data_IF_262019524176
#
_entry.id   IF_262019524176
#
_cell.length_a   1.000
_cell.length_b   1.000
_cell.length_c   1.000
_cell.angle_alpha   90.00
_cell.angle_beta   90.00
_cell.angle_gamma   90.00
#
_symmetry.space_group_name_H-M   'P 1'
#
loop_
_entity.id
_entity.type
_entity.pdbx_description
1 polymer ?
#
# COMPACT_ATOMS: atom_id res chain seq x y z
N UNK A 1 -20.97 -36.49 21.80
CA UNK A 1 -21.13 -35.61 20.70
C UNK A 1 -21.02 -34.26 20.45
N UNK A 2 -22.39 -33.87 21.07
CA UNK A 2 -23.29 -32.86 21.65
C UNK A 2 -22.22 -31.53 22.50
N UNK A 3 -21.34 -32.57 23.03
CA UNK A 3 -20.01 -31.42 23.90
C UNK A 3 -19.07 -31.14 23.16
N UNK A 4 -18.72 -31.82 21.84
CA UNK A 4 -17.52 -31.67 20.41
C UNK A 4 -18.08 -30.28 20.43
N UNK A 5 -19.36 -30.50 19.26
CA UNK A 5 -19.99 -29.46 18.42
C UNK A 5 -20.13 -28.11 19.09
N UNK A 6 -20.51 -28.13 20.51
CA UNK A 6 -21.01 -27.25 21.09
C UNK A 6 -19.09 -26.21 21.77
N UNK A 7 -18.30 -26.87 21.87
CA UNK A 7 -17.16 -26.17 22.04
C UNK A 7 -16.56 -25.75 20.56
N UNK A 8 -16.75 -26.38 19.57
CA UNK A 8 -16.45 -25.98 18.40
C UNK A 8 -16.65 -24.90 18.08
N UNK A 9 -18.30 -24.63 18.62
CA UNK A 9 -19.60 -23.94 17.84
C UNK A 9 -18.37 -22.59 18.47
N UNK A 10 -18.35 -22.22 19.96
CA UNK A 10 -18.06 -21.12 20.80
C UNK A 10 -16.43 -21.11 20.32
N UNK A 11 -15.52 -22.22 20.17
CA UNK A 11 -14.13 -21.22 19.59
C UNK A 11 -14.34 -20.87 18.07
N UNK A 12 -15.25 -21.10 17.37
CA UNK A 12 -15.16 -20.55 16.11
C UNK A 12 -15.57 -19.28 16.11
N UNK A 13 -16.67 -18.68 17.00
CA UNK A 13 -17.37 -17.75 17.07
C UNK A 13 -16.59 -16.53 17.26
N UNK A 14 -15.44 -16.81 18.22
CA UNK A 14 -14.52 -16.01 18.76
C UNK A 14 -13.51 -15.66 17.99
N UNK A 15 -12.77 -16.92 17.19
CA UNK A 15 -11.54 -16.98 16.47
C UNK A 15 -12.06 -15.94 15.10
N UNK A 16 -13.37 -16.27 14.10
CA UNK A 16 -13.32 -15.42 12.98
C UNK A 16 -13.36 -14.45 12.69
N UNK A 17 -13.68 -13.04 13.95
CA UNK A 17 -13.35 -11.69 13.82
C UNK A 17 -12.12 -11.53 14.25
N UNK A 18 -11.54 -12.00 15.69
CA UNK A 18 -10.15 -11.80 15.35
C UNK A 18 -9.24 -11.88 14.17
N UNK A 19 -9.35 -13.35 13.48
CA UNK A 19 -8.26 -13.43 12.42
C UNK A 19 -9.05 -12.04 11.40
N UNK A 20 -10.07 -12.34 11.16
CA UNK A 20 -10.06 -11.06 9.90
C UNK A 20 -9.78 -9.51 10.03
N UNK A 21 -9.88 -9.42 11.50
CA UNK A 21 -9.14 -8.11 12.24
C UNK A 21 -7.41 -7.88 11.81
N UNK A 22 -6.38 -9.04 11.94
CA UNK A 22 -5.51 -8.86 11.90
C UNK A 22 -4.88 -9.43 9.95
N UNK A 23 -5.81 -9.76 9.61
CA UNK A 23 -5.74 -10.11 7.90
C UNK A 23 -5.83 -8.47 7.41
N UNK A 24 -7.09 -7.62 7.58
CA UNK A 24 -7.54 -6.58 6.88
C UNK A 24 -5.75 -5.71 7.79
N UNK A 25 -5.57 -5.62 8.92
CA UNK A 25 -4.19 -5.12 9.70
C UNK A 25 -2.90 -5.52 8.37
N UNK A 26 -2.57 -6.67 8.37
CA UNK A 26 -1.66 -7.24 7.47
C UNK A 26 -1.49 -6.47 5.49
N UNK A 27 -3.05 -6.69 5.23
CA UNK A 27 -3.12 -6.00 3.91
C UNK A 27 -3.03 -4.48 4.06
N UNK A 28 -3.55 -3.61 5.11
CA UNK A 28 -2.83 -1.86 5.07
C UNK A 28 -1.29 -2.14 5.45
N UNK A 29 -0.76 -2.93 6.45
CA UNK A 29 0.56 -3.29 6.19
C UNK A 29 1.37 -2.99 5.17
N UNK A 30 0.72 -3.83 4.31
CA UNK A 30 1.57 -4.15 2.92
C UNK A 30 1.78 -3.23 1.61
N UNK A 31 -0.12 -2.54 1.78
CA UNK A 31 0.40 -0.99 1.27
C UNK A 31 1.11 0.41 1.29
N UNK A 32 1.32 0.17 3.19
CA UNK A 32 2.87 0.65 3.60
C UNK A 32 3.98 0.52 3.31
N UNK A 33 4.10 -0.61 3.12
CA UNK A 33 5.26 -0.85 2.84
C UNK A 33 5.71 -1.17 1.03
N UNK A 34 4.46 -0.92 0.54
CA UNK A 34 5.21 -0.91 -1.33
C UNK A 34 4.95 0.67 -1.39
N UNK A 35 4.55 1.37 -0.76
CA UNK A 35 4.49 2.94 -0.72
C UNK A 35 5.99 3.52 0.09
N UNK A 36 6.62 2.77 0.54
CA UNK A 36 7.53 3.43 1.74
C UNK A 36 8.86 2.58 0.04
N UNK A 37 8.63 2.13 -0.51
CA UNK A 37 9.47 1.28 -1.02
C UNK A 37 9.53 2.34 -2.36
N UNK A 38 8.51 2.07 -3.46
CA UNK A 38 8.27 3.09 -4.03
C UNK A 38 8.71 4.66 -4.00
N UNK A 39 8.35 4.71 -2.94
CA UNK A 39 8.85 6.71 -2.53
C UNK A 39 10.76 6.12 -2.34
N UNK A 40 11.78 5.88 -1.90
CA UNK A 40 12.72 5.48 -1.50
C UNK A 40 13.38 5.46 -2.65
N UNK A 41 12.45 4.80 -3.94
CA UNK A 41 13.12 4.23 -5.32
C UNK A 41 12.80 5.74 -6.33
N UNK A 42 11.90 6.09 -5.69
CA UNK A 42 11.71 7.52 -6.41
C UNK A 42 12.49 8.48 -5.95
N UNK A 43 13.27 8.84 -4.75
CA UNK A 43 13.87 9.38 -4.20
C UNK A 43 15.10 9.25 -4.11
N UNK A 44 15.75 7.85 -4.70
CA UNK A 44 17.11 7.61 -4.86
C UNK A 44 17.67 7.77 -6.33
N UNK A 45 16.38 7.74 -7.17
CA UNK A 45 16.40 7.82 -8.47
C UNK A 45 16.53 9.92 -8.58
N UNK A 46 15.98 10.32 -7.95
CA UNK A 46 16.04 11.82 -7.68
C UNK A 46 17.13 12.13 -7.43
N UNK A 47 18.02 11.86 -7.01
CA UNK A 47 19.26 12.48 -6.83
C UNK A 47 20.46 12.62 -7.55
N UNK A 48 20.08 11.18 -8.55
CA UNK A 48 21.13 11.36 -9.63
C UNK A 48 20.43 11.45 -11.13
N UNK A 49 19.28 11.70 -11.03
CA UNK A 49 18.69 11.95 -12.35
C UNK A 49 18.76 13.19 -12.71
N UNK A 50 18.57 13.48 -14.34
CA UNK A 50 18.70 14.76 -14.59
C UNK A 50 17.06 15.36 -14.71
N UNK A 51 16.22 14.81 -14.98
CA UNK A 51 15.23 14.58 -14.69
C UNK A 51 14.16 13.98 -13.40
N UNK A 52 13.95 14.77 -12.71
CA UNK A 52 13.32 14.27 -11.43
C UNK A 52 11.95 14.04 -11.72
N UNK A 53 11.45 12.83 -11.36
CA UNK A 53 10.60 12.68 -11.01
C UNK A 53 9.61 13.91 -9.85
N UNK A 54 8.79 14.08 -10.24
CA UNK A 54 7.47 14.90 -9.76
C UNK A 54 6.39 14.44 -8.86
N UNK A 55 6.33 14.38 -7.63
CA UNK A 55 5.14 14.02 -7.05
C UNK A 55 3.52 14.89 -7.44
N UNK A 56 3.00 14.47 -7.92
CA UNK A 56 1.88 15.26 -8.54
C UNK A 56 0.42 14.12 -7.77
N UNK A 57 -0.61 14.71 -8.00
CA UNK A 57 -1.95 14.59 -7.21
C UNK A 57 -2.55 13.77 -8.34
N UNK A 58 -2.30 13.86 -9.49
CA UNK A 58 -3.36 13.09 -10.73
C UNK A 58 -2.70 11.86 -11.28
N UNK A 59 -1.19 11.46 -11.55
CA UNK A 59 -0.59 10.74 -11.95
C UNK A 59 -0.56 9.20 -10.76
N UNK A 60 -1.42 8.07 -11.21
CA UNK A 60 -1.83 7.08 -10.29
C UNK A 60 0.13 6.26 -10.59
N UNK A 61 -0.09 5.38 -9.80
CA UNK A 61 1.37 4.47 -9.67
C UNK A 61 1.31 3.31 -10.88
N UNK A 62 0.12 3.29 -11.42
CA UNK A 62 -0.52 2.68 -12.80
C UNK A 62 0.53 3.30 -13.61
N UNK A 63 -0.48 4.61 -14.08
CA UNK A 63 0.43 5.63 -15.15
C UNK A 63 1.91 5.66 -14.97
N UNK A 64 1.99 5.99 -13.78
CA UNK A 64 3.37 6.14 -13.48
C UNK A 64 4.74 4.78 -13.46
N UNK A 65 4.19 3.36 -13.10
CA UNK A 65 5.00 2.32 -13.91
C UNK A 65 4.63 1.84 -14.87
N UNK A 66 3.48 2.77 -16.13
CA UNK A 66 3.73 2.19 -17.68
C UNK A 66 4.71 3.43 -18.37
N UNK A 67 5.07 4.32 -17.40
CA UNK A 67 5.82 5.52 -17.81
C UNK A 67 7.49 4.96 -18.44
N UNK A 68 7.94 5.46 -19.49
CA UNK A 68 9.09 5.37 -19.76
C UNK A 68 10.22 5.33 -18.66
N UNK A 69 10.24 6.43 -17.83
CA UNK A 69 10.99 6.84 -16.94
C UNK A 69 11.37 5.72 -15.83
N UNK A 70 10.02 5.06 -15.54
CA UNK A 70 10.26 3.70 -14.52
C UNK A 70 10.64 3.26 -14.94
N UNK A 71 10.33 2.35 -16.65
CA UNK A 71 11.20 1.47 -16.81
C UNK A 71 12.52 1.35 -16.53
N UNK A 72 13.23 2.39 -16.84
CA UNK A 72 14.99 2.70 -16.11
C UNK A 72 15.03 2.73 -14.73
N UNK A 73 13.78 3.93 -13.83
CA UNK A 73 14.18 3.75 -12.72
C UNK A 73 14.18 2.44 -11.63
N UNK A 74 13.22 1.64 -12.18
CA UNK A 74 13.18 0.67 -11.13
C UNK A 74 13.49 -0.80 -11.26
N UNK A 75 13.70 -1.04 -12.59
CA UNK A 75 13.79 -2.48 -13.27
C UNK A 75 15.11 -2.29 -13.71
N UNK A 76 16.00 -1.70 -14.48
CA UNK A 76 17.71 -1.71 -14.55
C UNK A 76 18.04 -1.33 -13.11
N UNK A 77 17.71 -0.79 -11.91
CA UNK A 77 18.70 -0.79 -10.99
C UNK A 77 17.99 -1.58 -9.85
N UNK A 78 17.09 -2.58 -10.07
CA UNK A 78 17.06 -3.49 -8.77
C UNK A 78 15.91 -2.95 -7.89
N UNK A 79 15.39 -1.83 -7.81
CA UNK A 79 14.53 -1.13 -6.98
C UNK A 79 13.46 -2.11 -7.06
N UNK A 80 12.66 -2.92 -7.66
CA UNK A 80 11.34 -3.22 -8.11
C UNK A 80 11.86 -4.46 -8.96
N UNK A 81 10.86 -5.83 -8.39
CA UNK A 81 10.85 -6.69 -9.83
C UNK A 81 10.20 -6.66 -10.67
N UNK A 82 10.75 -7.12 -12.35
CA UNK A 82 9.76 -7.09 -13.13
C UNK A 82 8.43 -7.46 -13.63
N UNK A 83 8.20 -8.70 -12.72
CA UNK A 83 7.09 -9.11 -12.16
C UNK A 83 5.87 -7.98 -11.70
N UNK A 84 5.63 -6.81 -12.62
CA UNK A 84 5.46 -5.33 -12.48
C UNK A 84 4.12 -5.20 -11.19
N UNK A 85 3.04 -6.40 -10.88
CA UNK A 85 2.35 -6.31 -10.02
C UNK A 85 2.54 -6.57 -9.17
N UNK A 86 3.94 -7.83 -8.62
CA UNK A 86 3.82 -7.89 -7.02
C UNK A 86 3.95 -7.14 -6.20
N UNK A 87 5.20 -6.24 -6.70
CA UNK A 87 5.55 -5.23 -5.62
C UNK A 87 4.61 -3.42 -5.67
N UNK A 88 3.62 -3.44 -6.60
CA UNK A 88 3.39 -2.66 -6.32
C UNK A 88 1.57 -2.72 -6.58
N UNK A 89 1.00 -3.88 -6.73
CA UNK A 89 -0.30 -4.42 -6.99
C UNK A 89 -1.30 -3.68 -5.73
N UNK A 90 -0.95 -3.49 -4.49
CA UNK A 90 -1.90 -3.10 -3.46
C UNK A 90 -1.92 -1.59 -3.44
N UNK A 91 -1.02 -0.63 -4.45
CA UNK A 91 -0.71 0.81 -4.73
C UNK A 91 -1.11 1.35 -5.94
N UNK A 92 -1.13 0.67 -7.00
CA UNK A 92 -1.33 1.05 -8.41
C UNK A 92 -2.72 1.94 -8.76
N UNK A 93 -3.55 2.10 -7.87
CA UNK A 93 -4.57 3.00 -8.09
C UNK A 93 -4.73 4.68 -7.04
N UNK A 94 -3.06 4.32 -6.62
CA UNK A 94 -2.89 5.43 -6.04
C UNK A 94 -2.67 6.72 -6.33
N UNK A 95 -2.37 7.77 -6.06
CA UNK A 95 -1.88 8.79 -6.77
C UNK A 95 -0.47 9.15 -6.35
N UNK A 96 0.97 9.59 -7.20
CA UNK A 96 2.18 9.72 -6.16
C UNK A 96 2.12 10.75 -4.85
N UNK A 97 1.22 11.85 -4.91
CA UNK A 97 1.06 12.32 -3.65
C UNK A 97 0.53 11.47 -2.82
N UNK A 98 -0.48 10.70 -3.02
CA UNK A 98 -1.21 9.86 -1.93
C UNK A 98 0.13 8.46 -1.35
N UNK A 99 1.17 8.45 -2.07
CA UNK A 99 1.81 7.48 -1.57
C UNK A 99 2.92 8.53 -0.62
N UNK A 100 3.30 9.64 -1.14
CA UNK A 100 4.11 10.48 -0.47
C UNK A 100 3.49 10.92 1.02
N UNK A 101 1.62 10.73 0.99
CA UNK A 101 1.20 11.31 2.46
C UNK A 101 1.43 9.80 3.25
N UNK A 102 1.21 8.56 2.69
CA UNK A 102 1.06 7.49 3.65
C UNK A 102 2.32 7.18 4.31
N UNK A 103 3.44 7.46 3.52
CA UNK A 103 5.18 7.17 4.36
C UNK A 103 5.25 8.47 5.45
N UNK A 104 4.56 9.83 4.80
CA UNK A 104 5.18 11.11 5.58
C UNK A 104 4.40 10.42 7.36
N UNK A 105 3.29 10.02 7.33
CA UNK A 105 3.03 9.43 8.54
C UNK A 105 2.84 10.52 9.77
N UNK A 106 2.42 11.31 8.94
CA UNK A 106 2.31 12.56 10.15
C UNK A 106 2.06 12.67 11.31
N UNK A 107 0.46 12.00 11.35
CA UNK A 107 -0.01 11.55 13.07
C UNK A 107 0.37 10.49 13.59
N UNK A 108 0.55 9.39 12.82
CA UNK A 108 1.11 8.09 13.42
C UNK A 108 0.03 6.90 13.19
N UNK A 109 -0.96 7.27 11.83
CA UNK A 109 -2.51 6.78 12.18
C UNK A 109 -3.15 6.49 11.09
N UNK A 110 -1.63 6.20 10.34
CA UNK A 110 -1.80 5.79 8.55
C UNK A 110 -2.93 4.91 8.58
N UNK A 111 -2.02 3.96 9.37
CA UNK A 111 -2.94 2.48 9.61
C UNK A 111 -4.33 2.56 9.73
N UNK A 112 -5.20 3.52 10.65
CA UNK A 112 -6.19 3.54 10.42
C UNK A 112 -6.74 3.93 9.43
N UNK A 113 -6.12 5.13 8.93
CA UNK A 113 -6.87 6.07 7.91
C UNK A 113 -6.94 5.32 6.42
N UNK A 114 -5.97 3.91 6.02
CA UNK A 114 -5.86 3.99 4.60
C UNK A 114 -7.76 2.58 5.42
N UNK A 115 -8.23 2.86 3.79
CA UNK A 115 -9.38 2.26 3.24
C UNK A 115 -9.14 1.68 2.23
N UNK A 116 -9.53 0.21 2.21
CA UNK A 116 -9.51 -1.06 1.47
C UNK A 116 -10.37 -1.43 0.31
N UNK A 117 -10.05 -1.44 -1.04
CA UNK A 117 -11.08 -1.62 -2.11
C UNK A 117 -11.07 -3.16 -2.19
N UNK A 118 -12.40 -3.89 -1.87
CA UNK A 118 -12.63 -5.22 -1.90
C UNK A 118 -11.73 -5.64 -0.75
N UNK A 119 -11.44 -5.25 0.57
CA UNK A 119 -10.99 -5.85 1.20
C UNK A 119 -9.57 -6.23 1.05
N UNK A 120 -8.39 -6.05 0.03
CA UNK A 120 -7.40 -6.31 -0.11
C UNK A 120 -6.56 -5.01 -1.38
N UNK A 121 -6.85 -4.21 -1.83
CA UNK A 121 -6.01 -3.14 -2.85
C UNK A 121 -6.29 -1.86 -1.55
N UNK A 122 -5.57 -1.12 -2.13
CA UNK A 122 -5.77 0.79 -1.75
C UNK A 122 -7.15 1.16 -2.50
N UNK A 123 -7.43 1.79 -2.14
CA UNK A 123 -9.12 2.77 -2.45
C UNK A 123 -8.85 4.09 -2.00
N UNK A 124 -8.22 4.32 -1.08
CA UNK A 124 -8.37 6.20 -0.69
C UNK A 124 -7.46 5.83 0.80
N UNK A 125 -7.49 7.38 1.55
CA UNK A 125 -7.02 7.06 2.99
C UNK A 125 -8.32 8.08 3.23
N UNK A 126 -8.51 8.39 4.63
CA UNK A 126 -9.27 9.39 5.20
C UNK A 126 -8.57 10.30 5.56
N UNK A 127 -8.77 11.36 4.94
CA UNK A 127 -7.66 12.68 4.61
C UNK A 127 -8.69 13.48 6.29
N UNK A 128 -7.49 13.58 7.52
CA UNK A 128 -7.61 14.35 8.36
C UNK A 128 -8.39 15.71 8.13
N UNK A 129 -9.22 16.40 8.35
CA UNK A 129 -9.63 18.00 8.61
C UNK A 129 -8.53 18.66 8.93
N UNK A 130 -8.49 19.59 8.26
CA UNK A 130 -7.38 20.64 8.50
C UNK A 130 -8.30 21.76 9.87
N UNK A 131 -7.24 21.27 10.69
CA UNK A 131 -7.83 22.44 12.05
C UNK A 131 -7.31 24.12 11.32
#
# INVERSE_FOLDING_TARGET
MVAVVAILAILVAILVPSVNGYIVRSKKVAIINQSRNLLNAIETYNLTASDKVKFDDETTVREFAESDIVTKVFIDNGFIDIDRNKDLDKILEATLSQIKEINEDKDGDILDRIVLNNGSNYKDFIKLKEK
#
